data_IF_219975589669
#
_entry.id   IF_219975589669
#
_cell.length_a   1.000
_cell.length_b   1.000
_cell.length_c   1.000
_cell.angle_alpha   90.00
_cell.angle_beta   90.00
_cell.angle_gamma   90.00
#
_symmetry.space_group_name_H-M   'P 1'
#
loop_
_entity.id
_entity.type
_entity.pdbx_description
1 polymer ?
#
# COMPACT_ATOMS: atom_id res chain seq x y z
N UNK A 1 -12.27 5.15 10.91
CA UNK A 1 -11.17 4.85 11.63
C UNK A 1 -10.53 5.97 12.08
N UNK A 2 -9.89 6.00 14.12
CA UNK A 2 -9.15 6.92 14.47
C UNK A 2 -8.21 7.55 13.96
N UNK A 3 -7.69 8.66 14.58
CA UNK A 3 -6.71 9.71 14.03
C UNK A 3 -5.47 8.73 14.16
N UNK A 4 -5.20 8.34 15.18
CA UNK A 4 -3.78 7.48 15.37
C UNK A 4 -3.51 6.24 14.54
N UNK A 5 -4.76 5.34 13.94
CA UNK A 5 -4.74 4.39 13.32
C UNK A 5 -4.61 4.72 12.00
N UNK A 6 -5.32 6.09 11.27
CA UNK A 6 -5.22 6.62 10.31
C UNK A 6 -3.58 6.71 9.78
N UNK A 7 -3.03 7.63 10.99
CA UNK A 7 -1.57 8.29 11.18
C UNK A 7 -0.56 7.23 10.46
N UNK A 8 -1.04 5.79 11.51
CA UNK A 8 0.11 4.78 11.83
C UNK A 8 -0.02 4.09 10.22
N UNK A 9 -1.41 3.62 9.49
CA UNK A 9 -1.43 3.40 8.43
C UNK A 9 -0.57 4.31 7.30
N UNK A 10 -0.51 5.19 7.34
CA UNK A 10 -0.06 6.83 6.61
C UNK A 10 1.43 6.24 6.61
N UNK A 11 2.20 6.38 7.95
CA UNK A 11 3.29 6.17 7.86
C UNK A 11 3.98 4.85 7.37
N UNK A 12 2.81 3.12 7.21
CA UNK A 12 3.26 2.26 7.01
C UNK A 12 3.36 2.10 5.65
N UNK A 13 2.19 2.57 4.97
CA UNK A 13 2.42 2.84 3.13
C UNK A 13 3.53 3.68 2.72
N UNK A 14 3.74 5.12 3.37
CA UNK A 14 4.70 5.74 2.97
C UNK A 14 5.94 5.02 3.36
N UNK A 15 6.79 4.00 4.10
CA UNK A 15 7.32 3.73 4.96
C UNK A 15 7.91 2.28 3.35
N UNK A 16 6.89 2.10 3.73
CA UNK A 16 6.79 0.81 2.60
C UNK A 16 7.21 0.87 1.18
N UNK A 17 6.51 1.86 0.77
CA UNK A 17 6.68 2.75 -0.70
C UNK A 17 8.48 3.12 -0.43
N UNK A 18 8.93 3.51 0.32
CA UNK A 18 10.39 3.85 -0.09
C UNK A 18 10.94 3.24 0.08
N UNK A 19 10.94 1.93 1.18
CA UNK A 19 11.32 0.93 0.57
C UNK A 19 11.76 0.39 -0.80
N UNK A 20 10.34 0.49 -0.96
CA UNK A 20 10.26 -0.07 -2.82
C UNK A 20 11.55 0.89 -3.95
N UNK A 21 11.98 1.66 -3.03
CA UNK A 21 12.51 2.35 -4.52
C UNK A 21 14.22 1.20 -4.31
N UNK A 22 14.33 0.93 -3.17
CA UNK A 22 15.71 0.11 -3.29
C UNK A 22 15.99 -1.07 -4.80
N UNK A 23 14.68 -1.59 -4.61
CA UNK A 23 14.53 -2.83 -6.02
C UNK A 23 14.01 -1.43 -6.97
N UNK A 24 13.68 -0.35 -7.37
CA UNK A 24 14.29 0.61 -8.17
C UNK A 24 15.55 0.79 -8.76
N UNK A 25 16.06 1.55 -7.86
CA UNK A 25 17.33 1.90 -7.86
C UNK A 25 18.42 0.51 -8.48
N UNK A 26 17.61 -0.52 -8.12
CA UNK A 26 18.77 -1.89 -8.36
C UNK A 26 18.40 -1.93 -9.87
N UNK A 27 17.31 -2.52 -10.09
CA UNK A 27 16.67 -2.70 -11.21
C UNK A 27 16.70 -1.81 -12.60
N UNK A 28 16.72 -0.86 -12.31
CA UNK A 28 17.13 0.23 -13.46
C UNK A 28 18.32 0.86 -13.31
N UNK A 29 19.40 -0.09 -12.15
CA UNK A 29 21.30 1.02 -12.69
C UNK A 29 21.47 1.76 -12.37
N UNK A 30 20.44 2.75 -10.85
CA UNK A 30 20.65 3.62 -10.48
C UNK A 30 21.90 3.28 -9.25
N UNK A 31 21.78 2.54 -8.73
CA UNK A 31 23.03 2.40 -7.51
C UNK A 31 23.04 0.98 -7.33
N UNK A 32 23.79 0.08 -6.81
CA UNK A 32 24.29 -1.04 -6.58
C UNK A 32 23.65 -0.91 -4.82
N UNK A 33 22.63 -2.35 -5.00
CA UNK A 33 21.49 -2.36 -3.34
C UNK A 33 22.55 -3.51 -2.69
N UNK A 34 23.14 -4.07 -2.03
CA UNK A 34 23.81 -5.20 -1.60
C UNK A 34 23.50 -5.99 -0.46
N UNK A 35 21.89 -5.25 -0.18
CA UNK A 35 20.39 -6.44 0.77
C UNK A 35 20.19 -6.67 -0.65
N UNK A 36 20.05 -6.17 -1.42
CA UNK A 36 19.19 -7.03 -2.52
C UNK A 36 20.17 -8.31 -3.40
N UNK A 37 20.43 -9.05 -3.48
CA UNK A 37 20.69 -10.22 -4.25
C UNK A 37 20.63 -10.60 -5.33
N UNK A 38 19.36 -11.11 -5.36
CA UNK A 38 18.60 -11.17 -6.91
C UNK A 38 18.89 -10.87 -7.65
N UNK A 39 18.96 -10.76 -9.40
CA UNK A 39 18.98 -10.24 -10.01
C UNK A 39 17.61 -9.40 -10.19
N UNK A 40 18.03 -8.19 -10.65
CA UNK A 40 16.43 -7.46 -10.79
C UNK A 40 16.44 -6.99 -12.24
N UNK A 41 15.69 -7.29 -13.06
CA UNK A 41 15.22 -7.05 -14.52
C UNK A 41 15.18 -5.21 -14.82
N UNK A 42 15.42 -4.37 -16.06
CA UNK A 42 14.64 -3.12 -15.80
C UNK A 42 13.36 -2.94 -15.86
N UNK A 43 12.56 -3.65 -16.15
CA UNK A 43 11.45 -4.01 -16.61
C UNK A 43 10.19 -4.24 -15.23
N UNK A 44 11.80 -5.13 -14.31
CA UNK A 44 11.06 -5.33 -12.63
C UNK A 44 11.51 -4.20 -11.91
N UNK A 45 12.11 -4.02 -12.18
CA UNK A 45 12.57 -2.12 -11.60
C UNK A 45 11.73 -0.81 -11.74
N UNK A 46 11.32 -0.88 -12.79
CA UNK A 46 9.93 -0.55 -13.27
C UNK A 46 8.52 -0.27 -12.55
N UNK A 47 8.50 -1.69 -11.83
CA UNK A 47 7.46 -2.00 -11.46
C UNK A 47 7.12 -1.66 -9.43
N UNK A 48 9.03 -1.93 -8.93
CA UNK A 48 9.30 -1.40 -8.31
C UNK A 48 9.02 -0.02 -8.01
N UNK A 49 9.29 1.14 -8.92
CA UNK A 49 9.54 2.43 -8.76
C UNK A 49 7.77 2.81 -8.99
N UNK A 50 6.68 1.73 -9.85
CA UNK A 50 5.37 2.20 -9.76
C UNK A 50 5.01 2.01 -8.60
N UNK A 51 4.87 0.98 -7.49
CA UNK A 51 4.64 0.42 -6.53
C UNK A 51 5.03 1.42 -5.04
N UNK A 52 6.09 2.21 -5.45
CA UNK A 52 6.64 2.64 -4.52
C UNK A 52 5.68 4.56 -4.64
N UNK A 53 5.98 4.90 -5.87
CA UNK A 53 4.65 6.42 -6.03
C UNK A 53 3.26 5.71 -5.78
N UNK A 54 2.55 5.00 -6.01
CA UNK A 54 1.36 4.60 -5.67
C UNK A 54 1.11 4.12 -4.11
N UNK A 55 2.05 3.48 -3.74
CA UNK A 55 1.72 3.42 -2.06
C UNK A 55 1.90 4.95 -1.32
N UNK A 56 2.85 5.04 -1.61
CA UNK A 56 3.37 6.75 -1.19
C UNK A 56 2.08 7.89 -1.36
N UNK A 57 1.55 7.83 -2.51
CA UNK A 57 0.61 8.81 -2.75
C UNK A 57 -0.71 8.03 -2.06
N UNK A 58 -1.14 6.29 -2.02
CA UNK A 58 -2.23 6.20 -1.18
C UNK A 58 -1.89 7.20 0.12
N UNK A 59 -0.64 6.74 0.95
CA UNK A 59 -0.78 7.38 2.29
C UNK A 59 -0.66 8.79 2.62
N UNK A 60 -0.54 9.45 1.31
CA UNK A 60 -0.85 10.86 1.32
C UNK A 60 -2.26 11.36 1.06
N UNK A 61 -2.99 10.63 0.19
CA UNK A 61 -4.43 10.61 -0.04
C UNK A 61 -5.24 10.27 1.61
N UNK A 62 -4.54 9.41 2.06
CA UNK A 62 -5.32 9.08 3.62
C UNK A 62 -5.33 9.87 4.39
N UNK A 63 -3.86 10.37 4.65
CA UNK A 63 -3.79 11.74 5.57
C UNK A 63 -4.27 12.96 5.47
N UNK A 64 -4.76 13.24 3.89
CA UNK A 64 -5.69 13.82 3.30
C UNK A 64 -7.16 13.55 3.28
N UNK A 65 -7.57 13.02 4.11
CA UNK A 65 -8.50 11.98 4.02
C UNK A 65 -9.68 11.78 3.05
N UNK A 66 -9.18 11.75 1.82
CA UNK A 66 -9.44 11.47 0.59
C UNK A 66 -10.17 10.19 0.47
N UNK A 67 -11.62 10.13 0.09
CA UNK A 67 -12.73 9.27 0.20
C UNK A 67 -12.20 7.90 -0.90
N UNK A 68 -11.59 8.05 -2.38
CA UNK A 68 -11.06 7.36 -2.78
C UNK A 68 -9.83 6.41 -2.83
N UNK A 69 -9.24 7.08 -1.33
CA UNK A 69 -7.74 6.03 -0.76
C UNK A 69 -7.30 4.84 -1.08
N UNK A 70 -8.45 4.08 -0.55
CA UNK A 70 -8.85 2.56 -0.60
C UNK A 70 -8.37 2.19 -1.94
N UNK A 71 -8.94 2.65 -3.35
CA UNK A 71 -8.72 2.34 -4.63
C UNK A 71 -7.19 1.94 -5.11
N UNK A 72 -6.41 3.31 -4.63
CA UNK A 72 -5.15 3.54 -4.56
C UNK A 72 -4.40 2.25 -4.15
N UNK A 73 -4.89 2.03 -2.65
CA UNK A 73 -4.01 1.21 -1.67
C UNK A 73 -4.08 -0.36 -2.18
N UNK A 74 -5.01 -0.98 -2.73
CA UNK A 74 -5.69 -1.74 -3.44
C UNK A 74 -4.86 -2.32 -4.39
N UNK A 75 -4.16 -0.84 -5.65
CA UNK A 75 -4.02 -1.25 -6.76
C UNK A 75 -2.14 -1.37 -6.33
N UNK A 76 -1.36 -0.57 -4.93
CA UNK A 76 -0.30 -0.49 -4.10
C UNK A 76 0.26 -1.89 -3.96
N UNK A 77 -1.16 -2.41 -3.17
CA UNK A 77 -0.92 -3.82 -2.54
C UNK A 77 -0.50 -4.90 -3.31
N UNK A 78 -1.26 -5.04 -4.76
CA UNK A 78 -0.92 -5.79 -5.32
C UNK A 78 0.08 -6.30 -6.51
N UNK A 79 0.59 -4.72 -6.99
CA UNK A 79 1.71 -4.25 -7.29
C UNK A 79 2.85 -5.00 -6.25
N UNK A 80 3.02 -4.45 -5.36
CA UNK A 80 4.18 -3.99 -4.15
C UNK A 80 3.98 -5.50 -4.06
N UNK A 81 2.77 -6.53 -3.76
CA UNK A 81 3.20 -8.18 -4.05
C UNK A 81 3.89 -9.02 -4.88
N UNK A 82 3.21 -8.51 -6.40
CA UNK A 82 3.94 -8.98 -7.53
C UNK A 82 5.33 -9.24 -7.44
N UNK A 83 5.93 -7.78 -7.16
CA UNK A 83 7.58 -7.28 -7.08
C UNK A 83 8.25 -8.27 -5.68
N UNK A 84 7.48 -8.73 -4.94
CA UNK A 84 8.12 -9.30 -3.79
C UNK A 84 8.09 -10.61 -3.80
N UNK A 85 7.23 -11.02 -4.75
CA UNK A 85 6.65 -12.54 -5.10
C UNK A 85 8.03 -12.86 -6.38
N UNK A 86 8.39 -12.12 -6.86
CA UNK A 86 9.19 -12.33 -8.02
C UNK A 86 10.60 -12.48 -7.38
N UNK A 87 11.04 -11.33 -6.44
CA UNK A 87 12.12 -10.93 -5.50
C UNK A 87 12.38 -11.72 -4.32
N UNK A 88 11.62 -12.92 -4.15
CA UNK A 88 11.34 -13.38 -3.00
C UNK A 88 12.40 -13.31 -1.83
N UNK A 89 13.76 -14.06 -2.19
CA UNK A 89 14.70 -14.58 -1.31
C UNK A 89 15.19 -13.50 -0.58
N UNK A 90 14.94 -12.09 -1.11
CA UNK A 90 15.38 -11.03 -0.48
C UNK A 90 14.18 -10.04 0.01
N UNK A 91 13.02 -9.83 -0.38
CA UNK A 91 11.71 -9.00 -0.27
C UNK A 91 10.67 -9.07 0.67
N UNK A 92 11.09 -11.09 1.10
CA UNK A 92 9.55 -11.74 1.59
C UNK A 92 9.12 -11.08 2.71
N UNK A 93 10.03 -10.25 3.75
CA UNK A 93 9.90 -9.92 4.73
C UNK A 93 8.46 -8.36 4.53
N UNK A 94 8.44 -7.95 2.94
CA UNK A 94 7.46 -6.99 2.66
C UNK A 94 6.14 -7.56 2.22
N UNK A 95 6.10 -8.30 2.40
CA UNK A 95 4.70 -9.15 2.64
C UNK A 95 3.68 -9.34 3.62
N UNK A 96 4.79 -8.96 5.13
CA UNK A 96 4.19 -8.43 6.27
C UNK A 96 3.64 -7.21 6.56
N UNK A 97 4.21 -6.36 5.66
CA UNK A 97 3.79 -5.01 5.35
C UNK A 97 2.32 -5.10 4.98
N UNK A 98 2.78 -5.72 3.75
CA UNK A 98 1.09 -5.99 2.54
C UNK A 98 0.36 -6.64 4.00
N UNK A 99 0.33 -7.41 4.02
CA UNK A 99 -1.21 -8.18 4.90
C UNK A 99 -1.47 -7.40 6.40
N UNK A 100 -0.41 -5.96 6.80
CA UNK A 100 -1.86 -5.27 7.57
C UNK A 100 -1.66 -4.45 6.85
N UNK A 101 -1.49 -3.75 5.62
CA UNK A 101 -1.88 -2.67 5.04
C UNK A 101 -3.29 -3.46 4.48
N UNK A 102 -3.94 -4.66 4.00
CA UNK A 102 -4.59 -5.04 3.29
C UNK A 102 -5.90 -5.50 4.77
N UNK A 103 -5.33 -5.85 6.21
CA UNK A 103 -6.06 -5.73 6.57
C UNK A 103 -6.80 -4.17 7.21
N UNK A 104 -5.90 -3.31 7.14
CA UNK A 104 -6.06 -1.93 7.53
C UNK A 104 -7.66 -1.44 6.52
N UNK A 105 -7.43 -1.77 5.04
CA UNK A 105 -8.02 -1.41 4.32
C UNK A 105 -9.14 -2.67 4.39
N UNK A 106 -9.65 -3.60 4.97
CA UNK A 106 -10.59 -4.32 5.12
C UNK A 106 -11.67 -3.85 6.32
N UNK A 107 -10.60 -3.33 7.23
CA UNK A 107 -11.20 -2.34 8.47
C UNK A 107 -11.85 -1.20 7.79
N UNK A 108 -11.20 -0.26 6.95
CA UNK A 108 -11.71 0.84 6.47
C UNK A 108 -13.04 0.62 5.12
N UNK A 109 -13.05 -0.54 5.08
CA UNK A 109 -14.01 -0.76 3.98
C UNK A 109 -15.12 -1.27 4.56
N UNK A 110 -15.20 -2.40 6.04
CA UNK A 110 -16.19 -2.51 6.57
C UNK A 110 -16.60 -1.38 7.46
N UNK A 111 -16.20 -0.56 7.95
CA UNK A 111 -16.47 0.52 8.86
C UNK A 111 -17.24 1.90 7.89
N UNK A 112 -16.80 1.81 6.49
CA UNK A 112 -16.98 2.97 5.32
C UNK A 112 -18.36 2.43 4.34
N UNK A 113 -18.17 1.00 4.35
CA UNK A 113 -18.91 0.44 3.49
C UNK A 113 -20.46 0.46 3.30
N UNK A 114 -21.22 -0.14 2.68
CA UNK A 114 -23.18 0.03 2.39
C UNK A 114 -23.74 -0.19 3.67
N UNK A 115 -22.92 -1.15 4.80
CA UNK A 115 -23.32 -1.33 6.03
C UNK A 115 -24.03 -0.38 6.53
N UNK A 116 -22.65 1.12 6.79
CA UNK A 116 -22.74 1.90 7.41
C UNK A 116 -24.24 3.21 6.79
N UNK A 117 -24.37 2.83 5.93
CA UNK A 117 -25.35 3.92 4.81
C UNK A 117 -26.07 3.25 5.06
N UNK A 118 -26.81 1.70 5.30
CA UNK A 118 -28.12 1.66 5.21
C UNK A 118 -28.41 1.71 6.72
N UNK A 119 -27.40 1.74 7.59
CA UNK A 119 -27.48 1.85 9.35
C UNK A 119 -28.19 3.45 9.42
N UNK A 120 -27.63 4.39 8.58
CA UNK A 120 -27.96 5.72 9.08
C UNK A 120 -29.44 5.76 7.68
N UNK A 121 -29.28 5.18 7.09
CA UNK A 121 -30.91 5.72 6.13
C UNK A 121 -32.20 4.93 7.04
N UNK A 122 -31.75 3.25 7.84
CA UNK A 122 -32.52 3.60 9.07
C UNK A 122 -33.22 3.92 10.22
N UNK A 123 -32.08 5.32 10.69
CA UNK A 123 -32.44 6.03 11.42
C UNK A 123 -32.89 7.47 10.97
N UNK A 124 -33.22 7.81 9.91
CA UNK A 124 -33.82 8.60 8.86
C UNK A 124 -35.40 8.27 8.55
N UNK A 125 -35.57 7.18 8.43
CA UNK A 125 -36.79 6.33 7.92
C UNK A 125 -38.12 6.06 8.89
N UNK A 126 -37.74 6.70 9.77
CA UNK A 126 -38.74 6.35 11.29
C UNK A 126 -38.62 7.67 12.16
N UNK A 127 -39.82 8.63 11.24
CA UNK A 127 -40.43 9.99 11.92
C UNK A 127 -41.62 9.98 10.82
#
# INVERSE_FOLDING_TARGET
MSAIVRWFVAVVLVGHGLIHLLGAAKGLGWAEVATLTEPIQPAIGVAWLFAAIVMVATGVLLAARKQRWWVAGVIGILISQAVILISWSDAKAGTLANLLLFAALGYAFVSNGPMSYRAASRRIGVS
#
